data_IF_504639632379
#
_entry.id   IF_504639632379
#
_cell.length_a   1.000
_cell.length_b   1.000
_cell.length_c   1.000
_cell.angle_alpha   90.00
_cell.angle_beta   90.00
_cell.angle_gamma   90.00
#
_symmetry.space_group_name_H-M   'P 1'
#
loop_
_entity.id
_entity.type
_entity.pdbx_description
1 polymer ?
#
# COMPACT_ATOMS: atom_id res chain seq x y z
N UNK A 1 -1.65 -23.66 9.38
CA UNK A 1 -0.70 -23.95 8.31
C UNK A 1 -1.50 -23.61 7.15
N UNK A 2 -2.75 -24.03 7.15
CA UNK A 2 -3.90 -23.32 5.76
C UNK A 2 -3.52 -21.36 6.05
N UNK A 3 -3.44 -21.01 7.17
CA UNK A 3 -3.85 -19.62 7.29
C UNK A 3 -2.44 -18.62 6.98
N UNK A 4 -1.10 -19.75 7.67
CA UNK A 4 -0.07 -18.73 6.75
C UNK A 4 0.46 -19.14 5.75
N UNK A 5 -0.16 -19.91 4.71
CA UNK A 5 0.05 -19.94 3.36
C UNK A 5 -0.88 -19.13 2.46
N UNK A 6 -1.93 -19.02 3.09
CA UNK A 6 -2.39 -17.97 2.24
C UNK A 6 -2.40 -16.21 2.61
N UNK A 7 -1.58 -16.25 4.06
CA UNK A 7 -0.58 -14.82 4.19
C UNK A 7 0.35 -15.06 3.39
N UNK A 8 1.48 -15.87 3.35
CA UNK A 8 2.58 -15.86 2.25
C UNK A 8 2.07 -15.69 0.73
N UNK A 9 0.80 -16.59 0.03
CA UNK A 9 0.42 -15.69 -1.29
C UNK A 9 0.15 -14.49 -1.61
N UNK A 10 -0.36 -13.63 -0.31
CA UNK A 10 -0.86 -12.09 0.08
C UNK A 10 0.45 -11.71 -0.42
N UNK A 11 1.44 -11.66 0.73
CA UNK A 11 2.51 -10.91 0.75
C UNK A 11 3.82 -10.89 -0.59
N UNK A 12 3.56 -12.51 -1.14
CA UNK A 12 4.07 -12.56 -2.84
C UNK A 12 3.54 -11.84 -3.76
N UNK A 13 1.82 -11.46 -3.64
CA UNK A 13 1.45 -10.38 -4.63
C UNK A 13 1.59 -8.95 -4.44
N UNK A 14 1.84 -8.52 -2.87
CA UNK A 14 2.01 -7.32 -2.60
C UNK A 14 3.82 -6.67 -2.96
N UNK A 15 4.61 -7.95 -3.01
CA UNK A 15 5.66 -7.71 -2.97
C UNK A 15 6.32 -7.53 -4.85
N UNK A 16 5.43 -8.42 -5.84
CA UNK A 16 5.25 -8.37 -6.89
C UNK A 16 4.54 -6.41 -7.75
N UNK A 17 3.61 -6.22 -6.73
CA UNK A 17 2.68 -5.03 -7.34
C UNK A 17 4.66 -4.17 -6.73
N UNK A 18 4.98 -4.14 -5.76
CA UNK A 18 6.08 -3.36 -5.28
C UNK A 18 7.17 -3.37 -6.77
N UNK A 19 7.63 -4.44 -6.35
CA UNK A 19 8.61 -4.76 -7.88
C UNK A 19 8.44 -3.86 -9.09
N UNK A 20 6.97 -3.93 -9.63
CA UNK A 20 6.81 -3.36 -10.77
C UNK A 20 6.52 -1.76 -10.63
N UNK A 21 5.84 -1.09 -9.78
CA UNK A 21 6.04 0.10 -9.37
C UNK A 21 7.45 0.52 -9.34
N UNK A 22 8.39 -0.03 -8.48
CA UNK A 22 9.87 0.54 -8.77
C UNK A 22 10.23 0.80 -10.03
N UNK A 23 10.04 -0.45 -10.80
CA UNK A 23 10.38 -0.19 -11.99
C UNK A 23 10.10 0.78 -12.91
N UNK A 24 8.89 0.94 -12.73
CA UNK A 24 8.19 2.14 -13.31
C UNK A 24 8.88 3.52 -13.06
N UNK A 25 8.76 3.46 -11.81
CA UNK A 25 9.35 5.05 -11.08
C UNK A 25 10.79 5.33 -11.37
N UNK A 26 11.74 4.21 -11.22
CA UNK A 26 12.99 4.28 -11.99
C UNK A 26 13.19 4.87 -12.91
N UNK A 27 12.41 4.33 -14.06
CA UNK A 27 12.40 4.34 -15.94
C UNK A 27 11.95 5.93 -15.71
N UNK A 28 11.20 6.56 -14.77
CA UNK A 28 10.93 7.94 -14.91
C UNK A 28 12.49 9.12 -14.49
N UNK A 29 12.93 8.50 -13.80
CA UNK A 29 14.01 9.50 -13.14
C UNK A 29 13.80 9.91 -11.32
N UNK A 30 13.00 9.14 -11.13
CA UNK A 30 12.26 9.14 -9.99
C UNK A 30 12.71 7.55 -9.10
N UNK A 31 14.30 7.72 -8.24
CA UNK A 31 14.24 6.74 -7.19
C UNK A 31 13.29 6.82 -6.49
N UNK A 32 12.92 5.69 -5.87
CA UNK A 32 11.92 5.47 -5.13
C UNK A 32 12.64 5.25 -3.92
N UNK A 33 12.90 5.97 -2.82
CA UNK A 33 13.36 6.13 -1.96
C UNK A 33 12.69 4.90 -1.23
N UNK A 34 13.11 3.94 -0.64
CA UNK A 34 12.59 2.74 0.26
C UNK A 34 11.66 2.96 1.28
N UNK A 35 12.45 4.45 2.16
CA UNK A 35 11.61 5.07 3.19
C UNK A 35 10.29 5.05 2.85
N UNK A 36 10.05 5.84 1.79
CA UNK A 36 9.08 6.55 0.77
C UNK A 36 8.02 5.63 0.97
N UNK A 37 8.51 4.50 0.34
CA UNK A 37 7.40 3.20 -0.85
C UNK A 37 7.59 2.97 0.64
N UNK A 38 7.89 2.76 1.56
CA UNK A 38 8.08 1.59 2.99
C UNK A 38 7.32 1.95 4.19
N UNK A 39 7.21 3.57 3.66
CA UNK A 39 6.80 4.53 5.13
C UNK A 39 5.21 5.30 4.79
N UNK A 40 5.26 5.66 3.76
CA UNK A 40 4.88 6.91 3.20
C UNK A 40 3.56 6.38 2.39
N UNK A 41 3.70 5.15 1.44
CA UNK A 41 2.74 4.28 1.17
C UNK A 41 1.42 3.45 2.21
N UNK A 42 1.63 3.10 3.02
CA UNK A 42 0.96 2.14 3.82
C UNK A 42 0.51 3.61 4.72
N UNK A 43 1.06 5.36 5.19
CA UNK A 43 0.22 6.33 5.74
C UNK A 43 -0.70 6.46 4.67
N UNK A 44 -0.43 6.83 3.54
CA UNK A 44 -1.77 7.08 2.21
C UNK A 44 -3.05 6.34 1.95
N UNK A 45 -2.52 4.95 2.12
CA UNK A 45 -3.52 3.97 2.35
C UNK A 45 -4.40 3.91 3.62
N UNK A 46 -3.86 3.97 4.34
CA UNK A 46 -4.76 4.54 5.76
C UNK A 46 -5.27 5.15 5.75
N UNK A 47 -4.72 6.50 5.40
CA UNK A 47 -5.70 8.27 5.24
C UNK A 47 -6.78 7.89 3.76
N UNK A 48 -6.63 6.94 3.18
CA UNK A 48 -7.79 6.83 1.70
C UNK A 48 -8.69 5.86 2.65
N UNK A 49 -8.18 4.82 3.55
CA UNK A 49 -9.35 3.94 3.96
C UNK A 49 -10.17 4.38 4.63
N UNK A 50 -9.80 5.34 5.70
CA UNK A 50 -10.36 6.05 6.43
C UNK A 50 -11.12 7.14 5.67
N UNK A 51 -10.92 7.85 4.66
CA UNK A 51 -12.06 8.51 3.86
C UNK A 51 -12.87 8.05 3.11
N UNK A 52 -12.90 6.56 2.68
CA UNK A 52 -13.27 5.37 2.11
C UNK A 52 -14.50 5.15 3.00
N UNK A 53 -13.89 4.34 4.11
CA UNK A 53 -14.51 3.99 5.19
C UNK A 53 -15.60 5.17 6.29
N UNK A 54 -15.21 6.29 6.67
CA UNK A 54 -15.47 7.13 7.16
C UNK A 54 -16.99 7.17 6.88
N UNK A 55 -17.67 6.81 8.04
CA UNK A 55 -19.15 6.61 7.85
C UNK A 55 -19.83 7.84 7.31
N UNK A 56 -20.86 7.89 6.62
CA UNK A 56 -21.57 9.00 6.75
C UNK A 56 -22.48 9.61 7.73
N UNK A 57 -22.40 8.82 8.64
CA UNK A 57 -22.98 9.45 9.90
C UNK A 57 -22.21 10.10 10.95
N UNK A 58 -21.61 10.53 10.69
CA UNK A 58 -20.23 11.04 11.48
C UNK A 58 -20.53 12.74 10.56
N UNK A 59 -21.50 13.45 10.00
CA UNK A 59 -21.73 14.71 9.73
C UNK A 59 -22.06 15.10 10.99
N UNK A 60 -21.87 15.17 11.62
CA UNK A 60 -22.15 15.91 12.73
C UNK A 60 -21.51 16.48 14.26
N UNK A 61 -20.96 18.14 13.34
CA UNK A 61 -21.13 19.38 14.14
C UNK A 61 -20.31 20.56 13.55
#
# INVERSE_FOLDING_TARGET
>A
MKNVIKGAVITLGILVVLIIVNILCNKAGHELNSLYTGVITPIIAMAIYDKLTGNPSDKKA
#
